data_IF_974462593060
#
_entry.id   IF_974462593060
#
_cell.length_a   1.000
_cell.length_b   1.000
_cell.length_c   1.000
_cell.angle_alpha   90.00
_cell.angle_beta   90.00
_cell.angle_gamma   90.00
#
_symmetry.space_group_name_H-M   'P 1'
#
loop_
_entity.id
_entity.type
_entity.pdbx_description
1 polymer ?
#
# COMPACT_ATOMS: atom_id res chain seq x y z
N UNK A 1 4.23 -21.58 11.54
CA UNK A 1 5.59 -20.52 12.00
C UNK A 1 3.97 -19.46 12.47
N UNK A 2 4.74 -18.98 13.90
CA UNK A 2 3.47 -18.20 15.00
C UNK A 2 4.00 -16.55 14.53
N UNK A 3 2.95 -16.05 14.13
CA UNK A 3 3.53 -14.43 13.85
C UNK A 3 2.96 -13.91 15.21
N UNK A 4 3.58 -12.72 15.27
CA UNK A 4 3.53 -11.44 16.27
C UNK A 4 3.31 -10.32 15.87
N UNK A 5 2.65 -9.48 16.14
CA UNK A 5 2.47 -8.15 15.69
C UNK A 5 1.82 -6.72 16.19
N UNK A 6 3.10 -5.80 16.47
CA UNK A 6 2.74 -5.13 17.33
C UNK A 6 1.51 -3.76 16.48
N UNK A 7 0.48 -3.83 16.91
CA UNK A 7 -0.32 -2.86 16.50
C UNK A 7 -1.60 -1.90 17.02
N UNK A 8 -2.10 -0.64 16.23
CA UNK A 8 -2.66 0.18 17.11
C UNK A 8 -4.00 -0.52 17.77
N UNK A 9 -4.22 -0.14 19.03
CA UNK A 9 -5.62 -1.16 19.45
C UNK A 9 -6.97 -1.23 18.35
N UNK A 10 -7.00 -0.14 17.63
CA UNK A 10 -8.34 0.02 16.79
C UNK A 10 -7.85 -0.66 15.68
N UNK A 11 -6.67 -1.72 15.62
CA UNK A 11 -6.89 -2.70 14.39
C UNK A 11 -6.90 -4.02 14.84
N UNK A 12 -6.73 -4.02 16.13
CA UNK A 12 -6.89 -5.63 17.04
C UNK A 12 -7.73 -6.91 16.24
N UNK A 13 -9.03 -6.35 16.74
CA UNK A 13 -10.22 -7.14 15.67
C UNK A 13 -9.87 -7.53 14.16
N UNK A 14 -9.51 -6.78 13.74
CA UNK A 14 -9.13 -6.66 11.97
C UNK A 14 -7.72 -8.29 12.35
N UNK A 15 -7.00 -8.22 13.07
CA UNK A 15 -5.21 -9.04 13.23
C UNK A 15 -6.38 -10.41 14.00
N UNK A 16 -6.81 -10.19 14.79
CA UNK A 16 -8.14 -11.32 15.32
C UNK A 16 -8.80 -12.38 14.11
N UNK A 17 -9.84 -11.23 13.30
CA UNK A 17 -10.25 -11.99 11.97
C UNK A 17 -8.94 -12.39 11.17
N UNK A 18 -7.47 -11.88 10.96
CA UNK A 18 -6.54 -12.76 10.31
C UNK A 18 -6.27 -14.16 10.55
N UNK A 19 -6.68 -14.24 12.16
CA UNK A 19 -6.03 -15.49 12.63
C UNK A 19 -5.13 -15.36 13.75
N UNK A 20 -4.84 -13.92 13.62
CA UNK A 20 -4.00 -13.59 15.29
C UNK A 20 -4.37 -14.32 16.71
N UNK A 21 -3.72 -14.52 17.21
CA UNK A 21 -4.52 -14.89 18.84
C UNK A 21 -3.90 -13.73 19.44
N UNK A 22 -4.97 -13.36 20.40
CA UNK A 22 -4.37 -12.47 21.29
C UNK A 22 -3.91 -11.79 22.20
N UNK A 23 -3.05 -13.00 22.25
CA UNK A 23 -1.58 -12.99 23.42
C UNK A 23 -0.06 -12.47 22.25
N UNK A 24 -0.06 -12.67 21.27
CA UNK A 24 0.28 -12.60 19.57
C UNK A 24 0.07 -11.26 19.26
N UNK A 25 -0.97 -10.33 19.88
CA UNK A 25 -0.85 -8.86 18.91
C UNK A 25 -0.32 -7.94 20.07
N UNK A 26 0.35 -6.85 20.44
CA UNK A 26 0.59 -5.70 21.53
C UNK A 26 -0.28 -4.19 20.61
N UNK A 27 0.18 -3.20 21.79
CA UNK A 27 -0.07 -2.06 21.66
C UNK A 27 1.61 -1.37 20.99
N UNK A 28 1.20 -1.30 19.44
CA UNK A 28 2.42 -0.45 18.62
C UNK A 28 2.52 0.94 19.19
N UNK A 29 2.17 1.23 20.13
CA UNK A 29 2.81 2.83 20.81
C UNK A 29 3.43 2.69 22.39
N UNK A 30 3.50 1.28 22.48
CA UNK A 30 4.02 1.12 24.02
C UNK A 30 4.87 0.22 24.16
N UNK A 31 6.04 0.02 24.66
CA UNK A 31 7.44 -1.15 24.53
C UNK A 31 7.06 -2.57 25.19
N UNK A 32 5.51 -2.26 26.10
CA UNK A 32 5.29 -3.76 26.56
C UNK A 32 5.14 -4.69 25.59
N UNK A 33 4.66 -4.69 24.21
CA UNK A 33 5.40 -5.91 22.93
C UNK A 33 6.50 -6.47 23.69
N UNK A 34 7.31 -6.17 23.86
CA UNK A 34 9.13 -7.08 24.51
C UNK A 34 8.94 -7.92 25.73
N UNK A 35 8.11 -7.52 26.74
CA UNK A 35 8.34 -8.08 27.74
C UNK A 35 6.58 -9.01 27.45
N UNK A 36 5.63 -8.74 26.58
CA UNK A 36 4.13 -9.78 26.02
C UNK A 36 4.87 -10.72 25.37
N UNK A 37 5.69 -10.46 24.29
CA UNK A 37 6.04 -11.77 23.13
C UNK A 37 7.48 -12.35 23.88
N UNK A 38 8.06 -11.77 24.60
CA UNK A 38 9.12 -12.55 25.43
C UNK A 38 8.53 -13.99 26.38
N UNK A 39 7.13 -13.43 26.73
CA UNK A 39 6.77 -13.88 27.69
C UNK A 39 5.60 -15.60 27.29
N UNK A 40 5.54 -14.73 26.34
CA UNK A 40 4.68 -15.72 25.18
C UNK A 40 5.79 -16.77 24.30
N UNK A 41 6.87 -16.52 24.25
CA UNK A 41 7.75 -17.42 23.54
C UNK A 41 9.09 -18.18 24.44
N UNK A 42 8.29 -17.63 26.30
CA UNK A 42 8.83 -18.98 27.56
C UNK A 42 10.09 -18.22 27.61
N UNK A 43 10.30 -16.99 27.20
CA UNK A 43 11.76 -16.25 27.19
C UNK A 43 12.58 -16.22 26.02
N UNK A 44 12.23 -17.03 25.11
CA UNK A 44 13.18 -17.61 23.85
C UNK A 44 13.31 -16.26 23.00
N UNK A 45 12.22 -15.49 22.96
CA UNK A 45 12.38 -14.72 21.74
C UNK A 45 11.73 -15.16 20.46
N UNK A 46 11.92 -13.89 19.24
CA UNK A 46 12.04 -14.53 18.28
C UNK A 46 13.09 -14.75 16.99
N UNK A 47 12.88 -15.90 15.90
CA UNK A 47 13.43 -16.18 15.12
C UNK A 47 13.86 -15.16 14.26
N UNK A 48 12.84 -14.44 13.57
CA UNK A 48 12.84 -13.33 12.87
C UNK A 48 12.24 -12.18 13.54
N UNK A 49 12.41 -11.09 13.00
CA UNK A 49 12.22 -9.79 13.22
C UNK A 49 12.42 -8.85 11.80
N UNK A 50 11.24 -8.70 11.49
CA UNK A 50 10.80 -7.72 9.97
C UNK A 50 10.52 -6.23 10.63
N UNK A 51 11.47 -5.43 11.20
CA UNK A 51 11.41 -3.70 11.38
C UNK A 51 11.01 -2.66 10.70
N UNK A 52 10.57 -1.94 10.90
CA UNK A 52 10.47 -0.44 10.32
C UNK A 52 9.99 0.79 11.46
N UNK A 53 10.42 0.62 12.69
CA UNK A 53 10.40 1.63 13.57
C UNK A 53 11.28 2.25 13.76
N UNK A 54 11.03 3.33 14.83
CA UNK A 54 12.29 3.98 15.25
C UNK A 54 12.65 3.99 16.85
N UNK A 55 13.74 4.69 17.23
CA UNK A 55 14.17 4.57 18.55
C UNK A 55 14.06 3.42 19.47
N UNK A 56 13.54 4.05 20.82
CA UNK A 56 13.37 2.46 21.83
C UNK A 56 12.70 1.63 21.14
N UNK A 57 11.81 2.06 20.58
CA UNK A 57 11.30 0.35 19.76
C UNK A 57 11.77 -0.22 18.82
N UNK A 58 13.18 0.18 17.79
CA UNK A 58 13.83 -0.26 17.44
C UNK A 58 15.04 -1.42 18.02
N UNK A 59 15.26 -1.20 19.39
CA UNK A 59 16.01 -1.59 20.95
C UNK A 59 15.24 -2.66 21.49
N UNK A 60 14.18 -2.26 21.29
CA UNK A 60 13.20 -3.10 22.02
C UNK A 60 12.59 -4.46 21.06
N UNK A 61 12.61 -4.05 19.77
CA UNK A 61 12.67 -5.43 18.88
C UNK A 61 13.60 -6.10 18.75
N UNK A 62 15.20 -5.63 18.93
CA UNK A 62 16.51 -6.07 18.57
C UNK A 62 16.25 -7.09 20.46
N UNK A 63 16.35 -6.38 21.72
CA UNK A 63 16.08 -7.36 22.13
C UNK A 63 15.07 -8.53 22.46
N UNK A 64 14.65 -8.99 21.60
CA UNK A 64 13.07 -10.25 21.46
C UNK A 64 14.21 -10.96 20.12
N UNK A 65 14.91 -10.02 19.61
CA UNK A 65 15.32 -11.78 19.24
C UNK A 65 16.21 -12.46 19.39
N UNK A 66 15.86 -14.04 19.44
CA UNK A 66 16.49 -15.31 20.18
C UNK A 66 18.12 -15.19 19.16
N UNK A 67 18.95 -16.05 20.22
CA UNK A 67 19.63 -16.32 19.83
C UNK A 67 20.21 -17.11 18.50
N UNK A 68 20.71 -16.03 17.48
CA UNK A 68 21.14 -16.96 16.27
C UNK A 68 19.72 -16.67 15.38
N UNK A 69 18.65 -15.56 15.57
CA UNK A 69 17.72 -14.86 15.08
C UNK A 69 18.37 -14.21 13.72
N UNK A 70 17.50 -13.46 13.13
CA UNK A 70 17.32 -12.24 12.30
C UNK A 70 16.69 -11.31 11.94
N UNK A 71 17.36 -10.22 12.00
CA UNK A 71 16.64 -8.73 12.23
C UNK A 71 16.77 -8.53 10.75
N UNK A 72 15.41 -7.91 10.61
CA UNK A 72 15.65 -7.17 9.12
C UNK A 72 14.96 -5.91 9.48
N UNK A 73 15.87 -4.94 9.10
CA UNK A 73 15.23 -3.24 9.39
C UNK A 73 14.68 -2.47 7.91
N UNK A 74 14.03 -2.91 7.32
CA UNK A 74 12.96 -1.77 6.31
C UNK A 74 13.10 -0.40 6.49
N UNK A 75 12.99 -0.02 7.68
CA UNK A 75 13.35 1.32 7.57
C UNK A 75 14.16 2.12 7.29
N UNK A 76 14.07 3.66 7.43
CA UNK A 76 14.87 4.16 6.67
C UNK A 76 15.38 5.20 7.09
N UNK A 77 15.06 5.52 8.08
CA UNK A 77 15.11 6.79 9.23
C UNK A 77 15.87 6.02 10.13
N UNK A 78 16.10 5.33 10.98
CA UNK A 78 16.97 4.45 11.96
C UNK A 78 17.67 3.55 11.67
N UNK A 79 18.56 3.30 10.72
CA UNK A 79 19.14 2.34 9.98
C UNK A 79 20.15 2.28 10.92
N UNK A 80 20.58 1.33 11.89
CA UNK A 80 21.90 1.18 12.79
C UNK A 80 23.36 1.12 12.91
N UNK A 81 24.24 1.21 13.05
CA UNK A 81 25.44 0.65 12.58
C UNK A 81 25.58 -1.01 12.70
N UNK A 82 25.95 -1.67 11.81
CA UNK A 82 25.77 -3.50 12.05
C UNK A 82 27.00 -3.93 13.22
N UNK A 83 28.24 -3.06 13.15
CA UNK A 83 29.12 -3.88 14.09
C UNK A 83 29.17 -2.96 15.41
N UNK A 84 27.74 -2.58 15.62
CA UNK A 84 27.51 -1.72 17.06
C UNK A 84 26.66 -2.51 17.29
N UNK A 85 25.76 -3.09 17.15
CA UNK A 85 24.55 -4.16 16.65
C UNK A 85 25.36 -5.18 17.32
N UNK A 86 26.30 -6.13 16.28
CA UNK A 86 27.03 -6.94 16.68
C UNK A 86 27.71 -7.12 18.15
N UNK A 87 28.24 -5.94 18.57
CA UNK A 87 28.73 -6.25 19.59
C UNK A 87 27.93 -5.64 20.53
N UNK A 88 26.58 -5.31 20.85
CA UNK A 88 25.28 -5.26 21.80
C UNK A 88 24.21 -6.34 22.02
N UNK A 89 24.45 -6.71 21.06
CA UNK A 89 23.70 -8.18 20.53
C UNK A 89 24.35 -9.28 20.20
N UNK A 90 25.26 -9.88 20.99
CA UNK A 90 25.79 -10.65 20.28
C UNK A 90 25.17 -12.19 19.74
N UNK A 91 25.71 -12.77 18.32
CA UNK A 91 24.43 -13.61 17.97
C UNK A 91 23.23 -13.18 16.71
N UNK A 92 23.05 -11.84 17.13
CA UNK A 92 22.08 -11.68 16.06
C UNK A 92 22.51 -10.81 14.73
N UNK A 93 21.73 -11.38 13.95
CA UNK A 93 21.85 -11.50 12.49
C UNK A 93 21.29 -9.93 11.99
N UNK A 94 21.55 -8.60 12.23
CA UNK A 94 21.24 -7.39 11.72
C UNK A 94 21.39 -7.25 10.37
N UNK A 95 20.42 -7.01 9.34
CA UNK A 95 20.62 -6.44 8.14
C UNK A 95 19.71 -5.57 8.09
N UNK A 96 19.78 -4.00 7.58
CA UNK A 96 19.07 -3.08 6.74
C UNK A 96 19.06 -3.47 5.16
N UNK A 97 18.10 -3.87 4.58
CA UNK A 97 17.33 -3.64 3.28
C UNK A 97 16.73 -2.43 2.73
N UNK A 98 17.06 -2.58 1.16
CA UNK A 98 16.23 -1.82 0.53
C UNK A 98 15.78 -2.92 -0.67
N UNK A 99 14.68 -3.35 -0.86
CA UNK A 99 13.70 -4.38 -2.21
C UNK A 99 14.45 -4.02 -3.19
N UNK A 100 14.81 -1.90 -3.61
CA UNK A 100 14.93 -2.24 -4.83
C UNK A 100 16.80 -2.65 -5.40
N UNK A 101 17.55 -2.90 -4.03
CA UNK A 101 18.93 -3.21 -4.05
C UNK A 101 18.94 -4.73 -5.18
N UNK A 102 17.78 -5.48 -4.96
CA UNK A 102 17.97 -6.81 -5.97
C UNK A 102 17.79 -6.98 -6.81
N UNK A 103 17.40 -5.49 -7.68
CA UNK A 103 17.91 -5.76 -8.84
C UNK A 103 16.15 -5.84 -9.84
N UNK A 104 15.51 -5.74 -10.80
CA UNK A 104 14.28 -5.55 -11.61
C UNK A 104 13.96 -6.85 -11.77
N UNK A 105 15.22 -7.75 -12.48
CA UNK A 105 14.83 -9.02 -12.71
C UNK A 105 14.33 -10.06 -11.32
N UNK A 106 14.88 -9.88 -10.56
CA UNK A 106 14.40 -10.06 -9.14
C UNK A 106 13.51 -9.66 -8.59
N UNK A 107 12.95 -8.35 -8.63
CA UNK A 107 11.50 -8.14 -8.45
C UNK A 107 10.54 -8.77 -8.91
N UNK A 108 10.74 -8.61 -10.58
CA UNK A 108 9.84 -9.04 -11.13
C UNK A 108 9.90 -10.90 -11.45
N UNK A 109 10.55 -11.71 -10.97
CA UNK A 109 10.46 -12.77 -10.49
C UNK A 109 9.69 -13.04 -9.23
N UNK A 110 9.45 -12.37 -8.07
CA UNK A 110 8.78 -12.12 -6.73
C UNK A 110 7.41 -11.83 -6.90
N UNK A 111 7.42 -11.03 -7.73
CA UNK A 111 5.93 -10.13 -8.39
C UNK A 111 5.48 -11.20 -9.08
N UNK A 112 5.82 -12.28 -10.22
CA UNK A 112 5.28 -12.63 -10.50
C UNK A 112 5.20 -14.36 -9.41
N UNK A 113 6.08 -14.55 -8.31
CA UNK A 113 5.73 -15.95 -7.48
C UNK A 113 4.37 -15.17 -6.35
N UNK A 114 3.96 -13.77 -6.41
CA UNK A 114 2.83 -13.73 -5.63
C UNK A 114 1.65 -13.69 -6.12
N UNK A 115 1.90 -13.44 -7.46
CA UNK A 115 0.64 -13.42 -8.35
C UNK A 115 0.33 -14.83 -8.17
N UNK A 116 0.91 -16.01 -8.83
CA UNK A 116 0.91 -17.13 -8.66
C UNK A 116 0.21 -17.66 -7.02
N UNK A 117 0.94 -17.38 -6.39
CA UNK A 117 0.05 -17.32 -5.14
C UNK A 117 -1.36 -16.78 -4.63
N UNK A 118 -1.57 -15.61 -5.27
CA UNK A 118 -3.08 -15.50 -5.43
C UNK A 118 -4.05 -15.89 -6.08
N UNK A 119 -3.60 -16.61 -7.37
CA UNK A 119 -4.25 -17.13 -8.20
C UNK A 119 -4.65 -18.50 -8.11
N UNK A 120 -4.27 -19.00 -6.88
CA UNK A 120 -3.97 -20.48 -6.39
C UNK A 120 -4.87 -19.86 -5.10
N UNK A 121 -5.19 -19.06 -4.32
CA UNK A 121 -5.53 -18.57 -3.43
C UNK A 121 -4.79 -18.79 -1.52
N UNK A 122 -3.51 -19.26 -2.06
CA UNK A 122 -2.63 -19.19 -0.65
C UNK A 122 -2.50 -17.88 -0.66
N UNK A 123 -2.68 -16.85 -0.86
CA UNK A 123 -2.53 -15.03 -0.71
C UNK A 123 -3.96 -14.75 -0.92
N UNK A 124 -4.41 -14.08 -0.15
CA UNK A 124 -5.64 -12.99 -0.40
C UNK A 124 -5.30 -11.83 -0.70
N UNK A 125 -5.87 -10.76 -0.72
CA UNK A 125 -5.92 -9.79 -1.44
C UNK A 125 -6.37 -8.79 -0.23
N UNK A 126 -5.87 -7.69 0.44
CA UNK A 126 -6.00 -7.00 1.58
C UNK A 126 -7.34 -6.13 1.41
N UNK A 127 -8.14 -6.02 2.60
CA UNK A 127 -9.09 -4.85 2.29
C UNK A 127 -8.90 -3.56 1.62
N UNK A 128 -9.75 -3.01 0.90
CA UNK A 128 -9.46 -2.18 -0.42
C UNK A 128 -10.53 -0.88 0.06
N UNK A 129 -10.32 0.31 0.36
CA UNK A 129 -10.91 1.60 0.83
C UNK A 129 -10.89 2.10 -0.76
N UNK A 130 -12.01 2.78 -1.30
CA UNK A 130 -12.10 3.17 -2.83
C UNK A 130 -12.24 4.44 -2.12
N UNK A 131 -11.77 5.49 -3.35
CA UNK A 131 -12.11 7.20 -3.21
C UNK A 131 -12.08 7.60 -4.29
N UNK A 132 -13.11 8.66 -4.67
CA UNK A 132 -13.04 9.37 -5.68
C UNK A 132 -11.84 9.95 -6.05
N UNK A 133 -11.06 9.75 -7.53
CA UNK A 133 -9.48 10.82 -7.18
C UNK A 133 -10.32 12.34 -7.01
N UNK A 134 -11.48 13.22 -7.59
CA UNK A 134 -11.83 14.17 -6.96
C UNK A 134 -12.06 14.70 -5.79
N UNK A 135 -12.25 13.39 -4.92
CA UNK A 135 -12.36 13.67 -3.25
C UNK A 135 -10.57 13.34 -2.64
N UNK A 136 -9.59 13.71 -3.20
CA UNK A 136 -8.24 13.17 -3.03
C UNK A 136 -8.23 13.65 -1.48
N UNK A 137 -7.92 15.04 -1.15
CA UNK A 137 -8.28 15.32 -0.11
C UNK A 137 -8.56 14.27 1.03
N UNK A 138 -10.12 14.21 1.04
CA UNK A 138 -10.58 13.36 1.97
C UNK A 138 -9.64 11.41 2.13
N UNK A 139 -9.22 10.94 0.67
CA UNK A 139 -8.56 9.89 0.63
C UNK A 139 -7.29 10.27 1.66
N UNK A 140 -6.10 10.93 1.37
CA UNK A 140 -5.32 11.65 2.16
C UNK A 140 -5.55 11.82 3.49
N UNK A 141 -6.24 12.84 3.74
CA UNK A 141 -6.76 13.06 5.22
C UNK A 141 -7.34 11.33 6.19
N UNK A 142 -7.91 10.31 5.35
CA UNK A 142 -8.31 8.89 6.12
C UNK A 142 -6.34 8.33 6.07
N UNK A 143 -5.96 8.20 5.04
CA UNK A 143 -4.49 7.94 5.62
C UNK A 143 -3.48 8.23 6.69
N UNK A 144 -4.14 10.11 6.44
CA UNK A 144 -3.25 10.46 7.80
C UNK A 144 -3.83 10.15 9.30
N UNK A 145 -4.70 9.74 9.04
CA UNK A 145 -5.48 9.23 10.44
C UNK A 145 -4.75 7.78 10.86
N UNK A 146 -3.98 7.05 10.26
CA UNK A 146 -3.78 5.98 10.31
C UNK A 146 -4.36 4.93 10.61
N UNK A 147 -6.22 4.94 10.93
CA UNK A 147 -6.78 4.13 11.31
C UNK A 147 -7.52 3.11 9.98
N UNK A 148 -6.95 3.05 8.76
CA UNK A 148 -7.53 2.03 7.48
C UNK A 148 -6.61 1.06 8.11
N UNK A 149 -7.51 -0.21 7.92
CA UNK A 149 -6.36 -1.52 7.35
C UNK A 149 -6.69 -1.78 5.67
N UNK A 150 -5.33 -2.12 5.80
CA UNK A 150 -5.21 -2.40 3.93
C UNK A 150 -4.93 -1.66 3.01
N UNK A 151 -5.50 -1.41 1.81
CA UNK A 151 -5.18 -0.42 0.97
C UNK A 151 -6.33 0.36 0.81
N UNK A 152 -5.91 2.14 0.46
CA UNK A 152 -6.51 2.53 0.12
C UNK A 152 -5.90 3.20 -1.58
N UNK A 153 -7.41 3.32 -2.32
CA UNK A 153 -7.37 3.17 -4.00
C UNK A 153 -8.04 4.32 -4.32
N UNK A 154 -7.42 5.39 -5.24
CA UNK A 154 -8.32 6.48 -5.73
C UNK A 154 -8.76 5.75 -6.77
N UNK A 155 -9.90 5.79 -7.56
CA UNK A 155 -10.62 5.24 -8.80
C UNK A 155 -10.83 6.49 -9.53
N UNK A 156 -9.56 6.71 -10.83
CA UNK A 156 -10.05 7.59 -11.36
C UNK A 156 -11.55 6.82 -12.01
N UNK A 157 -12.81 7.83 -12.06
CA UNK A 157 -13.94 7.88 -13.17
C UNK A 157 -13.51 7.56 -13.91
N UNK A 158 -14.07 7.01 -14.88
CA UNK A 158 -13.79 6.77 -16.73
C UNK A 158 -15.20 7.56 -16.80
N UNK A 159 -14.92 9.04 -16.78
CA UNK A 159 -15.33 10.18 -16.97
C UNK A 159 -16.11 10.05 -18.80
N UNK A 160 -15.61 9.26 -18.99
CA UNK A 160 -16.38 9.42 -20.81
C UNK A 160 -17.28 8.41 -20.90
N UNK A 161 -17.09 7.21 -20.11
CA UNK A 161 -17.83 5.95 -19.86
C UNK A 161 -19.71 6.20 -19.78
N UNK A 162 -19.98 6.85 -19.10
CA UNK A 162 -21.14 7.48 -18.64
C UNK A 162 -21.84 8.79 -18.84
N UNK A 163 -21.03 9.65 -18.83
CA UNK A 163 -21.73 11.30 -19.35
C UNK A 163 -21.70 11.62 -20.63
N UNK A 164 -22.02 13.14 -20.81
CA UNK A 164 -21.88 14.06 -22.31
C UNK A 164 -21.09 14.47 -22.15
N UNK A 165 -20.23 14.80 -23.25
CA UNK A 165 -19.41 15.53 -23.24
C UNK A 165 -19.72 16.82 -24.36
N UNK A 166 -19.36 18.03 -23.27
CA UNK A 166 -19.69 19.26 -24.06
C UNK A 166 -18.42 19.28 -24.67
N UNK A 167 -18.38 19.91 -26.06
CA UNK A 167 -17.32 20.23 -27.13
C UNK A 167 -17.56 21.61 -27.47
N UNK A 168 -16.86 23.06 -27.36
CA UNK A 168 -17.32 24.10 -27.25
C UNK A 168 -16.50 24.12 -28.55
N UNK A 169 -17.04 24.59 -30.09
CA UNK A 169 -16.33 24.78 -31.01
C UNK A 169 -16.32 23.73 -32.17
N UNK A 170 -17.02 22.75 -31.57
CA UNK A 170 -17.01 21.41 -32.11
C UNK A 170 -17.64 20.95 -33.73
N UNK A 171 -17.58 22.14 -34.17
CA UNK A 171 -17.76 22.15 -35.39
C UNK A 171 -16.75 22.76 -36.58
N UNK A 172 -15.25 23.49 -35.82
CA UNK A 172 -14.09 23.99 -35.90
C UNK A 172 -13.37 22.78 -36.32
N UNK A 173 -12.36 22.56 -36.77
CA UNK A 173 -11.41 21.97 -37.54
C UNK A 173 -10.84 21.16 -36.10
N UNK A 174 -10.31 21.87 -34.96
CA UNK A 174 -9.84 21.11 -33.65
C UNK A 174 -11.32 20.65 -33.18
N UNK A 175 -12.56 21.25 -32.97
CA UNK A 175 -13.35 20.48 -32.18
C UNK A 175 -13.75 19.34 -32.85
N UNK A 176 -13.66 19.09 -34.75
CA UNK A 176 -14.14 18.24 -35.37
C UNK A 176 -12.80 16.57 -34.86
N UNK A 177 -11.93 16.98 -34.51
CA UNK A 177 -10.86 16.51 -34.15
C UNK A 177 -10.90 15.55 -33.07
N UNK A 178 -10.92 16.74 -32.02
CA UNK A 178 -11.20 16.03 -30.74
C UNK A 178 -12.16 15.11 -30.50
N UNK A 179 -13.91 15.97 -30.99
CA UNK A 179 -14.59 15.03 -31.15
C UNK A 179 -15.03 13.31 -31.62
N UNK A 180 -13.82 12.85 -32.70
CA UNK A 180 -14.00 12.00 -32.79
C UNK A 180 -12.63 10.95 -33.03
N UNK A 181 -11.78 12.02 -31.72
CA UNK A 181 -10.79 11.48 -30.86
C UNK A 181 -11.14 10.79 -29.85
N UNK A 182 -12.33 11.45 -28.85
CA UNK A 182 -12.97 10.74 -27.63
C UNK A 182 -13.96 9.81 -27.92
N UNK A 183 -14.65 10.04 -29.26
CA UNK A 183 -15.35 8.86 -29.69
C UNK A 183 -15.00 7.19 -30.05
N UNK A 184 -13.50 7.43 -30.59
CA UNK A 184 -12.79 6.41 -31.61
C UNK A 184 -11.69 5.88 -29.98
N UNK A 185 -11.16 6.61 -29.63
CA UNK A 185 -10.18 6.14 -28.61
C UNK A 185 -11.08 5.96 -26.89
N UNK A 186 -11.72 6.79 -26.42
CA UNK A 186 -12.27 7.21 -25.05
C UNK A 186 -13.76 6.08 -25.24
N UNK A 187 -14.46 5.91 -26.04
CA UNK A 187 -15.90 5.37 -26.52
C UNK A 187 -16.98 6.25 -25.81
N UNK A 188 -16.78 7.49 -25.62
CA UNK A 188 -17.63 8.57 -25.88
C UNK A 188 -18.88 8.30 -26.56
N UNK A 189 -19.89 8.11 -25.76
CA UNK A 189 -21.56 7.81 -26.77
C UNK A 189 -21.93 8.97 -26.73
N UNK A 190 -22.29 9.89 -25.93
CA UNK A 190 -23.03 11.12 -25.97
C UNK A 190 -22.09 12.21 -26.16
N UNK A 191 -21.99 13.20 -27.26
CA UNK A 191 -21.80 14.52 -27.57
C UNK A 191 -22.68 15.55 -27.38
N UNK A 192 -22.15 16.93 -26.98
CA UNK A 192 -22.65 18.03 -27.33
C UNK A 192 -22.59 18.82 -27.77
N UNK A 193 -21.84 19.43 -28.74
CA UNK A 193 -21.34 20.21 -29.87
C UNK A 193 -21.85 21.30 -29.44
N UNK A 194 -21.40 22.63 -29.25
CA UNK A 194 -21.83 23.75 -29.46
C UNK A 194 -20.91 24.30 -30.38
N UNK A 195 -21.70 25.14 -31.03
CA UNK A 195 -20.56 26.31 -32.16
C UNK A 195 -21.69 27.80 -32.38
N UNK A 196 -21.04 28.95 -32.87
CA UNK A 196 -21.55 30.26 -33.02
C UNK A 196 -22.86 30.03 -34.35
N UNK A 197 -22.20 28.89 -35.26
CA UNK A 197 -23.46 28.51 -36.15
C UNK A 197 -24.38 27.35 -36.11
N UNK A 198 -24.14 27.14 -35.42
CA UNK A 198 -25.02 25.56 -34.62
C UNK A 198 -25.07 24.64 -35.81
N UNK A 199 -26.28 24.18 -35.96
CA UNK A 199 -26.29 22.73 -36.98
C UNK A 199 -26.05 23.75 -38.70
N UNK A 200 -26.27 24.99 -38.56
CA UNK A 200 -25.59 25.37 -40.43
C UNK A 200 -24.59 25.83 -40.17
N UNK A 201 -23.50 25.59 -38.92
CA UNK A 201 -21.77 25.49 -39.44
C UNK A 201 -21.30 24.83 -40.58
N UNK A 202 -20.76 25.02 -41.35
CA UNK A 202 -19.68 24.01 -42.41
C UNK A 202 -18.41 23.11 -41.45
N UNK A 203 -19.17 22.01 -41.73
CA UNK A 203 -18.94 20.37 -41.45
C UNK A 203 -19.67 20.38 -40.41
N UNK A 204 -20.98 20.99 -39.97
CA UNK A 204 -22.16 19.86 -38.99
C UNK A 204 -22.48 19.08 -39.84
N UNK A 205 -22.44 17.34 -39.54
CA UNK A 205 -23.23 16.63 -40.12
C UNK A 205 -24.55 16.36 -39.49
N UNK A 206 -25.54 16.31 -40.20
CA UNK A 206 -26.80 16.46 -40.03
C UNK A 206 -26.97 14.68 -39.72
#
# INVERSE_FOLDING_TARGET
MEVFSPASQGKWDTLQAMVFDYDRISDSRSLEFEGKFRAVTGGRGMDMVLDSLTGDFVDASLRLVAPGGVFLEMGKTDIRDPDVIARAYPGVRYRAFDLLEVGPERIAQMLAQSVALFDVGVLRPLPVKTFDVRRAHAALRYVSHARHVGKVVMMMLDAWAAGTVLITGGTGMAGSVLARHVVARHGVRNLLLVSRRGPDAPGAVK
#
